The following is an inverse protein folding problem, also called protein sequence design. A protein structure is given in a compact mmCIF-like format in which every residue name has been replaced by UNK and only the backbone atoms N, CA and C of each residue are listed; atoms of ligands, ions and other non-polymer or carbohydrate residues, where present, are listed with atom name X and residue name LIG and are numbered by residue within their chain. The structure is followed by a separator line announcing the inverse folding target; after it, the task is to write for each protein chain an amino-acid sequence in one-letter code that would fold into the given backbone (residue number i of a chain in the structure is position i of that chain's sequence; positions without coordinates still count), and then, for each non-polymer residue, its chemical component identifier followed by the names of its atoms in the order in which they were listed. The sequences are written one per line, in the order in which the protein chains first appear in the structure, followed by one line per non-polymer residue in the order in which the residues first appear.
data_IF_734408839304
#
_entry.id   IF_734408839304
#
_cell.length_a   1.000
_cell.length_b   1.000
_cell.length_c   1.000
_cell.angle_alpha   90.00
_cell.angle_beta   90.00
_cell.angle_gamma   90.00
#
_symmetry.space_group_name_H-M   'P 1'
#
loop_
_entity.id
_entity.type
_entity.pdbx_description
1 polymer ?
#
# COMPACT_ATOMS: atom_id res chain seq x y z
N UNK A 1 9.81 -34.59 17.50
CA UNK A 1 8.59 -33.71 16.26
C UNK A 1 8.63 -32.07 16.23
N UNK A 2 9.93 -31.44 15.42
CA UNK A 2 10.21 -30.31 14.95
C UNK A 2 9.41 -29.57 14.22
N UNK A 3 8.49 -29.08 14.52
CA UNK A 3 7.69 -28.27 13.70
C UNK A 3 8.20 -26.96 12.89
N UNK A 4 8.52 -26.39 12.11
CA UNK A 4 9.80 -25.68 11.25
C UNK A 4 9.24 -24.09 11.73
N UNK A 5 9.90 -24.00 12.64
CA UNK A 5 10.16 -22.40 13.02
C UNK A 5 10.59 -21.03 12.13
N UNK A 6 10.86 -21.72 10.32
CA UNK A 6 11.24 -21.46 9.53
C UNK A 6 10.96 -20.20 8.85
N UNK A 7 10.41 -18.80 8.86
CA UNK A 7 10.54 -17.38 8.09
C UNK A 7 9.41 -17.09 9.19
N UNK A 8 9.95 -16.99 10.74
CA UNK A 8 8.87 -15.44 11.38
C UNK A 8 10.02 -14.46 10.95
N UNK A 9 9.13 -13.63 10.25
CA UNK A 9 10.47 -12.70 9.35
C UNK A 9 10.15 -11.37 10.27
N UNK A 10 10.09 -11.15 11.46
CA UNK A 10 10.51 -9.82 12.29
C UNK A 10 11.55 -8.89 11.31
N UNK A 11 11.49 -8.22 10.63
CA UNK A 11 12.41 -7.63 10.00
C UNK A 11 12.02 -6.60 10.47
N UNK A 12 12.69 -5.62 10.92
CA UNK A 12 12.74 -4.17 11.66
C UNK A 12 13.51 -3.60 10.44
N UNK A 13 13.10 -2.70 9.66
CA UNK A 13 13.43 -1.71 8.78
C UNK A 13 12.47 -0.49 8.76
N UNK A 14 13.50 0.43 8.14
CA UNK A 14 13.29 1.54 7.65
C UNK A 14 12.67 1.84 6.44
N UNK A 15 11.63 2.66 6.42
CA UNK A 15 10.85 2.98 4.60
C UNK A 15 10.58 4.47 4.69
N UNK A 16 10.65 4.80 3.20
CA UNK A 16 10.69 6.07 2.82
C UNK A 16 9.14 6.55 3.02
N UNK A 17 8.77 7.61 3.34
CA UNK A 17 7.37 7.91 3.74
C UNK A 17 7.36 9.61 3.38
N UNK A 18 6.67 9.74 2.32
CA UNK A 18 5.76 10.90 1.92
C UNK A 18 4.66 11.37 2.63
N UNK A 19 4.66 12.56 2.75
CA UNK A 19 3.57 13.24 3.11
C UNK A 19 3.11 14.08 2.70
N UNK A 20 1.88 13.96 2.24
CA UNK A 20 1.18 14.82 1.73
C UNK A 20 2.27 14.80 -0.61
N UNK A 21 2.32 14.33 -0.84
CA UNK A 21 3.19 13.60 -2.02
C UNK A 21 4.42 13.67 -1.91
N UNK A 22 5.12 14.72 -1.19
CA UNK A 22 6.57 14.90 -0.61
C UNK A 22 7.34 14.30 0.29
N UNK A 23 8.25 13.61 -0.44
CA UNK A 23 8.87 12.42 0.33
C UNK A 23 9.65 13.37 1.48
N UNK A 24 9.76 12.56 2.89
CA UNK A 24 9.46 13.71 4.07
C UNK A 24 10.91 13.10 4.84
N UNK A 25 11.10 11.61 4.70
CA UNK A 25 11.54 10.59 5.83
C UNK A 25 11.76 9.39 5.76
N UNK A 26 11.62 9.08 7.13
CA UNK A 26 11.70 7.14 6.54
C UNK A 26 11.03 7.19 7.96
N UNK A 27 9.91 6.21 8.11
CA UNK A 27 9.41 5.40 9.35
C UNK A 27 9.84 3.98 9.49
N UNK A 28 10.05 3.56 11.10
CA UNK A 28 10.38 2.09 11.83
C UNK A 28 9.37 1.17 11.48
N UNK A 29 9.65 -0.09 10.52
CA UNK A 29 8.63 -0.98 10.23
C UNK A 29 8.39 -2.38 10.76
N UNK A 30 8.13 -3.01 10.85
CA UNK A 30 7.96 -4.80 11.13
C UNK A 30 7.32 -5.41 10.22
N UNK A 31 7.71 -6.53 9.27
CA UNK A 31 6.62 -6.82 8.76
C UNK A 31 6.44 -8.35 9.19
N UNK A 32 5.27 -8.78 9.47
CA UNK A 32 4.84 -10.06 9.89
C UNK A 32 3.90 -10.68 9.12
N UNK A 33 3.72 -12.00 9.38
CA UNK A 33 2.65 -12.69 9.06
C UNK A 33 1.39 -12.11 8.38
N UNK A 34 0.88 -11.32 9.49
CA UNK A 34 -0.36 -10.24 9.03
C UNK A 34 -0.48 -9.43 8.45
N UNK A 35 0.74 -8.97 8.20
CA UNK A 35 1.87 -7.30 6.77
C UNK A 35 2.28 -7.00 7.72
N UNK A 36 2.31 -5.30 7.84
CA UNK A 36 2.95 -4.28 8.08
C UNK A 36 2.40 -3.83 9.17
N UNK A 37 3.30 -3.36 10.47
CA UNK A 37 3.56 -2.70 11.62
C UNK A 37 3.99 -1.75 11.60
N UNK A 38 3.78 -0.64 11.96
CA UNK A 38 4.34 1.27 11.90
C UNK A 38 4.53 1.35 13.30
N UNK A 39 5.97 1.78 13.56
CA UNK A 39 6.17 2.23 15.02
C UNK A 39 5.57 3.44 15.25
N UNK A 40 5.13 3.74 15.94
CA UNK A 40 3.93 5.64 16.43
C UNK A 40 4.75 6.33 16.62
N UNK A 41 5.90 5.95 17.25
CA UNK A 41 6.74 7.28 17.62
C UNK A 41 7.76 7.56 16.27
N UNK A 42 7.83 6.73 14.80
CA UNK A 42 8.85 6.79 13.95
C UNK A 42 7.57 8.14 13.13
N UNK A 43 6.30 7.78 13.62
CA UNK A 43 5.32 8.82 12.44
C UNK A 43 5.26 9.71 13.17
N UNK A 44 5.00 10.21 14.14
CA UNK A 44 5.21 11.39 15.50
C UNK A 44 6.81 12.38 15.25
N UNK A 45 7.93 11.73 14.55
CA UNK A 45 8.94 12.35 14.26
C UNK A 45 8.97 12.68 12.87
N UNK A 46 8.24 11.77 12.21
CA UNK A 46 7.91 12.12 10.74
C UNK A 46 7.19 13.49 10.44
N UNK A 47 6.30 13.51 11.66
CA UNK A 47 5.07 14.70 11.68
C UNK A 47 5.74 15.95 12.50
N UNK A 48 6.75 15.60 13.39
CA UNK A 48 7.28 16.75 14.53
C UNK A 48 7.13 17.87 13.67
N UNK A 49 7.05 18.66 12.75
CA UNK A 49 6.94 20.08 12.12
C UNK A 49 5.63 20.53 12.30
N UNK A 50 4.73 19.24 11.99
CA UNK A 50 3.24 19.13 12.36
C UNK A 50 2.58 19.38 13.75
N UNK A 51 3.23 19.69 14.69
CA UNK A 51 3.37 19.60 16.14
C UNK A 51 4.14 20.57 16.88
N UNK A 52 3.58 21.13 18.17
CA UNK A 52 3.97 21.32 19.08
C UNK A 52 5.21 20.46 20.13
N UNK A 53 6.17 21.16 20.25
CA UNK A 53 7.71 20.99 20.34
C UNK A 53 7.42 20.04 21.65
N UNK A 54 7.02 20.74 22.79
CA UNK A 54 6.35 20.02 23.90
C UNK A 54 5.37 19.03 24.16
N UNK A 55 4.72 18.30 23.10
CA UNK A 55 3.47 17.70 22.37
C UNK A 55 4.33 16.23 22.20
N UNK A 56 5.01 16.96 21.24
CA UNK A 56 5.92 15.44 20.73
C UNK A 56 7.06 15.15 21.58
N UNK A 57 7.56 16.20 22.14
CA UNK A 57 8.54 15.34 23.32
C UNK A 57 7.71 14.82 24.65
N UNK A 58 6.42 15.07 24.91
CA UNK A 58 5.96 13.83 25.46
C UNK A 58 5.38 13.10 25.08
N UNK A 59 4.94 12.82 23.64
CA UNK A 59 4.97 11.48 22.76
C UNK A 59 5.90 11.05 22.77
N UNK A 60 7.03 10.96 22.43
CA UNK A 60 8.31 10.59 23.09
C UNK A 60 8.55 9.97 23.87
N UNK A 61 8.79 10.84 24.78
CA UNK A 61 8.98 10.31 26.28
C UNK A 61 8.16 8.77 27.09
N UNK A 62 6.92 8.32 26.09
CA UNK A 62 5.55 7.82 26.32
C UNK A 62 6.21 6.11 25.98
N UNK A 63 5.71 5.36 26.48
CA UNK A 63 5.59 4.21 26.29
C UNK A 63 5.45 3.79 24.89
N UNK A 64 4.20 4.81 24.65
CA UNK A 64 3.52 4.93 23.17
C UNK A 64 4.34 4.96 21.79
N UNK A 65 5.68 5.32 22.25
CA UNK A 65 6.42 5.82 21.18
C UNK A 65 7.31 4.40 20.16
N UNK A 66 7.40 3.36 21.35
CA UNK A 66 8.00 1.97 21.19
C UNK A 66 6.37 1.35 20.36
N UNK A 67 5.58 1.67 20.64
CA UNK A 67 4.26 0.70 19.85
C UNK A 67 4.42 0.58 18.17
N UNK A 68 4.19 -0.68 18.36
CA UNK A 68 3.63 -1.17 16.35
C UNK A 68 2.32 -1.14 16.22
N UNK A 69 1.64 -0.20 15.13
CA UNK A 69 0.46 -0.70 14.90
C UNK A 69 0.07 -1.12 13.72
N UNK A 70 -0.78 -1.44 12.89
CA UNK A 70 -0.99 -2.07 11.84
C UNK A 70 -1.62 -0.77 11.00
N UNK A 71 -1.61 -0.67 9.71
CA UNK A 71 -1.76 0.14 8.55
C UNK A 71 -3.25 0.45 9.13
N UNK A 72 -4.30 -0.41 9.31
CA UNK A 72 -5.59 -0.34 9.97
C UNK A 72 -6.17 0.59 10.77
N UNK A 73 -5.41 0.07 12.15
CA UNK A 73 -4.90 0.53 13.53
C UNK A 73 -4.80 1.95 13.36
N UNK A 74 -3.27 2.25 12.67
CA UNK A 74 -3.73 3.56 12.46
C UNK A 74 -4.49 4.32 11.69
N UNK A 75 -5.25 3.83 10.58
CA UNK A 75 -6.46 4.67 9.51
C UNK A 75 -7.51 4.82 10.86
N UNK A 76 -7.63 3.87 12.05
CA UNK A 76 -9.04 3.62 12.75
C UNK A 76 -8.65 4.84 13.93
N UNK A 77 -7.45 5.40 13.67
CA UNK A 77 -6.95 6.40 14.89
C UNK A 77 -6.71 7.70 14.13
N UNK A 78 -7.71 7.61 12.90
CA UNK A 78 -7.22 9.33 12.11
C UNK A 78 -6.15 9.25 11.45
N UNK A 79 -5.35 8.11 11.83
CA UNK A 79 -3.58 8.54 10.30
C UNK A 79 -4.01 7.96 9.15
N UNK A 80 -4.31 8.66 8.50
CA UNK A 80 -4.15 8.60 7.21
C UNK A 80 -3.26 7.79 6.19
N UNK A 81 -2.94 6.43 6.76
CA UNK A 81 -1.54 6.22 6.20
C UNK A 81 -1.79 4.89 4.93
N UNK A 82 -1.10 4.48 4.38
CA UNK A 82 -0.73 3.20 3.53
C UNK A 82 0.20 3.36 2.71
N UNK A 83 0.16 1.79 2.36
CA UNK A 83 1.58 1.61 1.67
C UNK A 83 1.71 1.74 0.17
N UNK A 84 2.86 1.95 -0.51
CA UNK A 84 2.69 1.45 -2.46
C UNK A 84 3.50 0.60 -2.24
N UNK A 85 2.83 -0.55 -2.91
CA UNK A 85 4.08 -1.56 -2.97
C UNK A 85 4.79 -1.43 -4.59
N UNK A 86 4.65 -0.63 -5.42
CA UNK A 86 5.11 0.14 -6.74
C UNK A 86 6.68 0.24 -5.86
N UNK A 87 6.46 1.38 -5.01
CA UNK A 87 7.89 2.46 -4.70
C UNK A 87 8.38 1.64 -3.90
N UNK A 88 7.76 0.61 -2.39
CA UNK A 88 7.86 0.20 -1.46
C UNK A 88 8.32 1.96 -0.29
N UNK A 89 7.21 2.37 -0.17
CA UNK A 89 7.38 3.89 0.49
C UNK A 89 6.06 3.70 1.15
N UNK A 90 6.01 4.42 2.00
CA UNK A 90 4.51 4.55 2.98
C UNK A 90 4.11 6.13 2.49
N UNK A 91 2.77 6.32 1.89
CA UNK A 91 2.10 7.48 1.98
C UNK A 91 1.45 8.01 3.31
N UNK A 92 1.26 9.51 3.73
CA UNK A 92 0.44 9.91 4.83
C UNK A 92 -0.17 10.76 4.48
N UNK A 93 -1.16 11.39 4.03
CA UNK A 93 -2.25 12.38 3.98
C UNK A 93 -3.15 12.12 3.20
N UNK A 94 -4.26 13.19 3.29
CA UNK A 94 -5.22 12.51 1.98
C UNK A 94 -4.97 12.72 0.07
N UNK A 95 -3.90 12.86 -0.36
CA UNK A 95 -3.05 13.10 -1.44
C UNK A 95 -3.12 11.31 -1.63
N UNK A 96 -3.44 11.01 -2.40
CA UNK A 96 -3.53 9.37 -2.69
C UNK A 96 -2.45 9.81 -4.44
N UNK A 97 -0.97 9.33 -4.11
CA UNK A 97 -0.14 9.72 -4.75
C UNK A 97 0.09 8.68 -5.96
N UNK A 98 -0.48 7.12 -5.11
CA UNK A 98 -0.20 5.97 -6.47
C UNK A 98 -0.76 6.47 -7.38
N UNK A 99 0.01 5.67 -8.62
CA UNK A 99 -0.10 6.12 -9.75
C UNK A 99 -1.47 5.75 -10.50
N UNK A 100 -2.63 6.82 -11.25
CA UNK A 100 -3.39 6.55 -11.92
C UNK A 100 -3.59 5.56 -12.64
N UNK A 101 -2.29 4.86 -12.80
CA UNK A 101 -2.10 3.53 -14.06
C UNK A 101 -2.89 2.22 -13.42
N UNK A 102 -2.96 2.23 -12.58
CA UNK A 102 -3.96 0.93 -11.50
C UNK A 102 -5.37 1.01 -12.25
N UNK A 103 -5.67 2.40 -12.59
CA UNK A 103 -7.10 2.01 -13.20
C UNK A 103 -7.54 1.80 -14.45
N UNK A 104 -6.30 1.58 -15.66
CA UNK A 104 -6.49 1.49 -16.70
C UNK A 104 -5.82 -0.20 -17.31
N UNK A 105 -6.32 -1.17 -16.38
CA UNK A 105 -6.71 -2.21 -16.99
C UNK A 105 -8.11 -2.07 -18.55
N UNK A 106 -7.75 -1.45 -19.75
CA UNK A 106 -9.00 -1.49 -20.38
C UNK A 106 -8.66 -2.70 -20.68
N UNK A 107 -9.99 -3.37 -20.38
CA UNK A 107 -10.56 -4.43 -21.25
C UNK A 107 -10.68 -4.75 -22.60
N UNK A 108 -9.72 -4.40 -23.14
CA UNK A 108 -9.79 -4.55 -24.98
C UNK A 108 -10.39 -5.71 -24.84
N UNK A 109 -11.51 -5.80 -24.72
CA UNK A 109 -12.59 -7.06 -25.08
C UNK A 109 -11.98 -7.46 -26.58
N UNK A 110 -11.62 -9.05 -26.28
CA UNK A 110 -11.02 -10.08 -27.18
C UNK A 110 -12.20 -10.06 -27.87
N UNK A 111 -12.53 -9.19 -28.79
CA UNK A 111 -13.50 -9.79 -30.21
C UNK A 111 -13.46 -11.05 -30.39
N UNK A 112 -14.72 -11.96 -29.95
CA UNK A 112 -14.91 -13.19 -29.95
C UNK A 112 -13.98 -13.33 -31.50
N UNK A 113 -13.58 -14.91 -31.36
CA UNK A 113 -13.31 -15.47 -32.86
C UNK A 113 -14.47 -15.88 -33.28
N UNK A 114 -14.83 -15.14 -34.96
CA UNK A 114 -16.05 -15.29 -35.22
C UNK A 114 -15.46 -16.85 -35.69
N UNK A 115 -15.70 -17.65 -35.40
CA UNK A 115 -15.83 -19.33 -35.86
C UNK A 115 -16.88 -19.45 -37.13
N UNK A 116 -15.87 -18.77 -38.00
CA UNK A 116 -17.01 -19.77 -39.75
C UNK A 116 -17.33 -21.32 -38.94
N UNK A 117 -18.87 -21.31 -39.14
CA UNK A 117 -19.46 -22.04 -39.79
C UNK A 117 -19.64 -21.95 -41.05
N UNK A 118 -19.81 -22.88 -41.94
CA UNK A 118 -19.98 -23.39 -42.82
C UNK A 118 -21.14 -23.27 -43.00
N UNK A 119 -22.19 -22.74 -43.80
CA UNK A 119 -23.43 -22.74 -44.36
C UNK A 119 -23.55 -22.11 -46.38
N UNK A 120 -23.29 -22.51 -46.92
CA UNK A 120 -22.72 -22.60 -48.19
C UNK A 120 -24.19 -22.83 -48.93
N UNK A 121 -25.15 -21.83 -49.26
CA UNK A 121 -26.89 -22.28 -49.47
C UNK A 121 -27.25 -20.99 -49.62
N UNK A 122 -27.13 -20.86 -50.95
CA UNK A 122 -27.79 -19.99 -52.20
C UNK A 122 -27.03 -20.06 -53.22
N UNK A 123 -27.75 -20.98 -54.15
CA UNK A 123 -27.53 -21.35 -55.75
C UNK A 123 -28.35 -20.05 -56.31
N UNK A 124 -27.62 -19.42 -57.36
CA UNK A 124 -28.32 -19.18 -58.52
C UNK A 124 -27.58 -18.66 -59.44
N UNK A 125 -27.57 -19.45 -60.58
CA UNK A 125 -27.50 -19.48 -62.20
C UNK A 125 -28.34 -20.16 -62.96
N UNK A 126 -29.65 -19.15 -63.40
CA UNK A 126 -30.55 -20.42 -64.24
C UNK A 126 -29.42 -19.63 -65.84
N UNK A 127 -29.87 -20.57 -66.57
CA UNK A 127 -29.46 -20.67 -68.20
C UNK A 127 -30.92 -19.87 -68.87
#
# INVERSE_FOLDING_TARGET
MGKSDAFRLDVKSQLTTRVDGRATGKVDFQQTDAGLLVRLGSIVDLLGDRYDVAQIARIRASAASDVFLSLSQLQAQGIPISYDPVYDEFNVGLVDTRPKAASKVHMDQISAPERGLGSTGIGQIRR
#
